data_IF_247406240716
#
_entry.id   IF_247406240716
#
_cell.length_a   1.000
_cell.length_b   1.000
_cell.length_c   1.000
_cell.angle_alpha   90.00
_cell.angle_beta   90.00
_cell.angle_gamma   90.00
#
_symmetry.space_group_name_H-M   'P 1'
#
loop_
_entity.id
_entity.type
_entity.pdbx_description
1 polymer ?
#
# COMPACT_ATOMS: atom_id res chain seq x y z
N UNK A 1 -27.35 16.43 7.12
CA UNK A 1 -26.13 16.00 6.38
C UNK A 1 -26.17 16.82 5.14
N UNK A 2 -25.51 17.65 4.47
CA UNK A 2 -25.61 17.71 3.11
C UNK A 2 -25.01 16.83 2.19
N UNK A 3 -25.87 16.36 0.91
CA UNK A 3 -25.80 15.41 0.18
C UNK A 3 -24.09 15.16 -0.16
N UNK A 4 -23.32 15.97 0.05
CA UNK A 4 -22.02 15.77 -0.51
C UNK A 4 -21.32 15.28 0.51
N UNK A 5 -21.90 15.07 1.93
CA UNK A 5 -21.04 14.65 3.19
C UNK A 5 -21.61 12.58 2.94
N UNK A 6 -22.78 12.23 2.06
CA UNK A 6 -23.11 11.36 2.03
C UNK A 6 -22.26 10.18 0.78
N UNK A 7 -22.12 10.92 -0.04
CA UNK A 7 -21.31 10.56 -1.01
C UNK A 7 -19.95 10.17 -0.84
N UNK A 8 -19.50 11.00 0.22
CA UNK A 8 -17.92 10.70 0.41
C UNK A 8 -18.04 9.66 1.62
N UNK A 9 -18.65 9.71 2.57
CA UNK A 9 -18.97 8.66 3.19
C UNK A 9 -18.99 6.99 2.84
N UNK A 10 -19.83 6.92 1.99
CA UNK A 10 -20.01 5.95 1.13
C UNK A 10 -18.83 5.21 0.38
N UNK A 11 -18.07 6.26 -0.36
CA UNK A 11 -17.29 5.98 -0.96
C UNK A 11 -15.86 5.48 0.14
N UNK A 12 -15.94 6.42 1.00
CA UNK A 12 -14.76 5.83 2.06
C UNK A 12 -15.21 4.69 2.77
N UNK A 13 -16.38 4.39 2.95
CA UNK A 13 -16.73 3.10 3.59
C UNK A 13 -16.42 1.41 2.36
N UNK A 14 -16.91 1.86 1.04
CA UNK A 14 -16.45 1.84 -0.36
C UNK A 14 -15.25 0.74 0.18
N UNK A 15 -13.73 1.97 -0.20
CA UNK A 15 -12.54 1.65 -0.39
C UNK A 15 -12.60 0.81 1.22
N UNK A 16 -12.26 1.15 2.04
CA UNK A 16 -11.84 0.44 3.78
C UNK A 16 -13.00 -1.32 3.46
N UNK A 17 -13.96 -1.35 2.71
CA UNK A 17 -14.51 -2.94 2.52
C UNK A 17 -13.60 -3.38 1.89
N UNK A 18 -13.11 -2.90 0.14
CA UNK A 18 -12.35 -3.04 -0.45
C UNK A 18 -10.91 -3.75 0.03
N UNK A 19 -10.24 -2.89 0.94
CA UNK A 19 -9.01 -2.95 1.28
C UNK A 19 -9.11 -3.78 2.44
N UNK A 20 -10.37 -4.30 3.30
CA UNK A 20 -10.20 -5.41 4.40
C UNK A 20 -10.94 -6.28 3.48
N UNK A 21 -11.47 -6.78 2.37
CA UNK A 21 -11.65 -7.84 1.89
C UNK A 21 -10.33 -8.45 0.66
N UNK A 22 -9.72 -7.44 0.21
CA UNK A 22 -8.16 -7.91 -0.23
C UNK A 22 -7.72 -8.53 1.12
N UNK A 23 -7.00 -7.64 2.39
CA UNK A 23 -6.43 -8.66 3.68
C UNK A 23 -6.73 -10.10 3.40
N UNK A 24 -8.32 -10.15 3.63
CA UNK A 24 -8.68 -11.56 4.21
C UNK A 24 -8.40 -12.20 3.34
N UNK A 25 -8.84 -11.87 1.93
CA UNK A 25 -8.30 -12.96 0.41
C UNK A 25 -6.83 -12.95 0.70
N UNK A 26 -5.90 -12.09 1.09
CA UNK A 26 -4.63 -12.81 0.99
C UNK A 26 -4.34 -13.80 2.54
N UNK A 27 -4.83 -13.44 3.62
CA UNK A 27 -5.10 -13.98 4.66
C UNK A 27 -5.55 -15.39 4.23
N UNK A 28 -6.18 -15.86 3.42
CA UNK A 28 -6.89 -17.09 3.29
C UNK A 28 -5.63 -17.91 2.19
N UNK A 29 -5.23 -16.98 1.85
CA UNK A 29 -4.60 -17.74 0.55
C UNK A 29 -2.62 -17.92 0.19
N UNK A 30 -2.37 -17.24 1.28
CA UNK A 30 -1.18 -16.62 1.88
C UNK A 30 -0.57 -17.59 3.03
N UNK A 31 0.89 -17.46 3.21
CA UNK A 31 1.11 -17.96 4.66
C UNK A 31 1.85 -16.40 5.71
N UNK A 32 1.42 -16.88 6.64
CA UNK A 32 1.93 -15.37 7.49
C UNK A 32 3.20 -15.36 7.48
N UNK A 33 3.76 -14.07 7.52
CA UNK A 33 5.26 -13.52 7.29
C UNK A 33 5.61 -14.12 8.63
N UNK A 34 7.06 -15.12 8.48
CA UNK A 34 7.64 -15.48 9.22
C UNK A 34 9.20 -15.46 8.86
N UNK A 35 9.69 -15.01 9.41
CA UNK A 35 9.77 -14.61 11.19
C UNK A 35 9.28 -13.43 11.38
N UNK A 36 8.15 -13.65 12.50
CA UNK A 36 7.35 -12.27 12.58
C UNK A 36 8.18 -10.70 13.14
N UNK A 37 9.51 -11.13 14.15
CA UNK A 37 10.43 -10.18 14.01
C UNK A 37 10.80 -9.17 12.85
N UNK A 38 11.33 -10.08 11.69
CA UNK A 38 11.71 -9.77 10.71
C UNK A 38 10.81 -8.42 10.34
N UNK A 39 9.52 -8.92 9.65
CA UNK A 39 8.11 -8.16 9.74
C UNK A 39 8.13 -7.10 10.42
N UNK A 40 7.86 -7.51 11.82
CA UNK A 40 7.40 -6.11 12.39
C UNK A 40 9.11 -5.13 12.16
N UNK A 41 10.15 -5.14 11.79
CA UNK A 41 10.90 -4.29 11.16
C UNK A 41 10.77 -3.82 9.95
N UNK A 42 10.66 -4.90 8.97
CA UNK A 42 9.98 -4.29 7.54
C UNK A 42 8.48 -3.19 7.63
N UNK A 43 8.14 -3.33 8.74
CA UNK A 43 6.63 -2.89 8.85
C UNK A 43 7.01 -1.16 9.55
N UNK A 44 8.06 -1.35 10.49
CA UNK A 44 8.30 0.03 11.42
C UNK A 44 9.16 0.68 10.09
N UNK A 45 9.80 0.52 9.11
CA UNK A 45 10.48 0.94 8.23
C UNK A 45 9.68 1.54 6.98
N UNK A 46 8.79 0.91 6.89
CA UNK A 46 7.70 0.91 5.89
C UNK A 46 7.12 2.15 6.24
N UNK A 47 6.52 2.32 7.39
CA UNK A 47 5.72 2.84 7.97
C UNK A 47 6.38 4.09 8.44
N UNK A 48 7.94 4.12 9.45
CA UNK A 48 8.44 5.29 9.20
C UNK A 48 8.58 6.23 7.79
N UNK A 49 8.87 5.58 7.06
CA UNK A 49 9.15 5.97 5.34
C UNK A 49 7.82 6.77 4.73
N UNK A 50 6.87 6.15 5.34
CA UNK A 50 5.47 6.41 4.82
C UNK A 50 5.31 8.05 5.56
N UNK A 51 5.51 8.31 6.74
CA UNK A 51 5.48 9.01 7.86
C UNK A 51 6.51 10.23 7.43
N UNK A 52 7.69 9.76 7.32
CA UNK A 52 8.89 11.00 6.75
C UNK A 52 8.78 10.85 5.35
N UNK A 53 7.58 10.62 4.66
CA UNK A 53 7.59 11.54 3.30
C UNK A 53 7.78 12.97 2.85
N UNK A 54 9.21 12.97 1.87
CA UNK A 54 9.40 14.51 1.65
C UNK A 54 7.99 14.91 0.49
N UNK A 55 8.00 16.46 0.85
CA UNK A 55 7.31 17.19 0.16
C UNK A 55 8.82 17.56 -1.08
N UNK A 56 8.18 17.09 -2.28
CA UNK A 56 9.04 17.64 -3.37
C UNK A 56 8.73 18.96 -4.31
N UNK A 57 7.38 19.02 -4.31
CA UNK A 57 6.85 20.05 -5.01
C UNK A 57 5.59 20.48 -4.17
N UNK A 58 4.85 21.57 -3.82
CA UNK A 58 3.93 21.94 -2.96
C UNK A 58 2.54 21.20 -2.82
N UNK A 59 2.39 19.77 -3.55
CA UNK A 59 1.76 19.02 -3.88
C UNK A 59 2.14 17.44 -3.89
N UNK A 60 3.39 17.44 -4.01
CA UNK A 60 3.96 16.42 -4.42
C UNK A 60 4.51 15.45 -3.61
N UNK A 61 4.36 14.69 -2.75
CA UNK A 61 5.53 13.98 -1.82
C UNK A 61 5.73 12.60 -2.14
N UNK A 62 6.74 12.35 -1.60
CA UNK A 62 7.40 11.04 -2.58
C UNK A 62 8.06 10.23 -1.11
N UNK A 63 7.71 9.08 -0.68
CA UNK A 63 8.16 8.44 -0.14
C UNK A 63 8.89 7.25 -0.50
N UNK A 64 10.33 6.66 -0.19
CA UNK A 64 10.59 5.57 0.14
C UNK A 64 10.25 4.00 0.74
N UNK A 65 9.01 4.18 1.02
CA UNK A 65 8.21 3.06 1.52
C UNK A 65 8.37 1.89 0.78
N UNK A 66 8.06 2.18 -1.22
CA UNK A 66 7.96 0.85 -1.81
C UNK A 66 9.04 0.25 -1.73
N UNK A 67 9.58 0.85 -1.59
CA UNK A 67 11.42 -0.05 -1.61
C UNK A 67 11.88 -1.08 -0.12
N UNK A 68 10.77 -0.77 0.74
CA UNK A 68 10.96 -1.20 2.30
C UNK A 68 9.76 -2.44 1.67
N UNK A 69 9.15 -2.45 1.29
CA UNK A 69 7.41 -3.20 0.62
C UNK A 69 8.17 -4.39 -0.32
N UNK A 70 8.84 -3.90 -1.08
CA UNK A 70 9.79 -4.72 -2.69
C UNK A 70 11.12 -5.55 -1.47
N UNK A 71 11.67 -4.87 -0.62
CA UNK A 71 12.66 -5.80 -0.20
C UNK A 71 11.92 -6.82 0.95
N UNK A 72 10.83 -6.56 1.65
CA UNK A 72 10.26 -7.40 2.50
C UNK A 72 9.42 -9.02 1.35
N UNK A 73 8.94 -7.95 0.36
CA UNK A 73 8.48 -9.09 -0.37
C UNK A 73 9.58 -10.17 -1.28
N UNK A 74 10.65 -10.16 -1.29
CA UNK A 74 12.15 -10.61 -1.59
C UNK A 74 12.63 -11.78 -0.65
N UNK A 75 12.41 -11.00 0.92
CA UNK A 75 12.72 -11.65 2.09
C UNK A 75 11.58 -13.33 2.54
N UNK A 76 10.10 -12.05 2.43
CA UNK A 76 9.05 -13.10 2.71
C UNK A 76 8.75 -14.06 2.00
N UNK A 77 9.32 -14.09 0.43
CA UNK A 77 9.36 -14.63 -0.39
C UNK A 77 7.98 -15.34 -1.23
N UNK A 78 7.55 -15.80 -2.33
CA UNK A 78 6.12 -16.14 -2.89
C UNK A 78 5.07 -16.62 -2.25
N UNK A 79 5.03 -17.01 -1.05
CA UNK A 79 3.98 -17.29 -0.35
C UNK A 79 3.27 -16.55 0.58
N UNK A 80 4.12 -15.78 1.31
CA UNK A 80 4.09 -14.75 2.43
C UNK A 80 3.61 -12.95 1.86
N UNK A 81 4.91 -12.97 0.63
CA UNK A 81 4.99 -11.69 -0.17
C UNK A 81 3.57 -10.63 0.00
N UNK A 82 2.92 -11.32 -0.82
CA UNK A 82 1.83 -10.09 -0.73
C UNK A 82 0.86 -9.88 0.39
N UNK A 83 0.29 -10.70 1.17
CA UNK A 83 0.18 -10.93 2.65
C UNK A 83 0.87 -9.30 3.68
N UNK A 84 2.38 -10.01 3.75
CA UNK A 84 3.55 -9.14 4.42
C UNK A 84 2.79 -7.49 3.84
N UNK A 85 3.36 -7.32 2.73
CA UNK A 85 2.79 -6.21 2.37
C UNK A 85 1.48 -5.78 2.40
N UNK A 86 0.79 -6.19 2.36
CA UNK A 86 -0.61 -5.44 2.49
C UNK A 86 -0.95 -5.13 3.90
N UNK A 87 -0.59 -5.96 4.86
CA UNK A 87 -0.50 -5.56 6.19
C UNK A 87 0.00 -4.13 6.86
N UNK A 88 1.51 -4.35 5.92
CA UNK A 88 2.33 -3.19 6.08
C UNK A 88 1.59 -1.85 5.93
N UNK A 89 0.86 -2.04 4.56
CA UNK A 89 0.36 -1.23 3.90
C UNK A 89 -0.74 -0.73 4.68
N UNK A 90 -1.69 -1.84 5.06
CA UNK A 90 -2.63 -1.41 6.21
C UNK A 90 -2.39 -0.40 7.31
N UNK A 91 -1.23 -0.96 8.14
CA UNK A 91 -0.76 -0.15 8.95
C UNK A 91 -0.50 1.34 8.97
N UNK A 92 0.68 1.57 7.15
CA UNK A 92 0.66 2.87 7.31
C UNK A 92 -0.46 3.95 6.88
N UNK A 93 -1.65 3.17 6.94
CA UNK A 93 -2.94 4.21 6.55
C UNK A 93 -3.20 4.53 7.51
N UNK A 94 -2.86 4.25 9.27
CA UNK A 94 -3.33 5.45 10.13
C UNK A 94 -1.87 6.66 10.29
N UNK A 95 -2.30 7.37 9.47
CA UNK A 95 -1.65 9.46 9.23
C UNK A 95 -1.84 9.99 10.95
N UNK A 96 -0.24 9.94 12.18
CA UNK A 96 -0.80 10.97 12.83
C UNK A 96 -1.50 12.16 13.23
N UNK A 97 -1.40 12.98 11.69
CA UNK A 97 -2.39 13.67 11.67
C UNK A 97 -3.85 13.32 12.04
N UNK A 98 -4.37 12.01 11.41
CA UNK A 98 -5.88 11.42 11.21
C UNK A 98 -6.62 11.77 12.72
N UNK A 99 -5.57 10.55 13.33
CA UNK A 99 -5.36 10.55 14.88
C UNK A 99 -5.79 11.89 15.66
N UNK A 100 -4.94 13.03 15.61
CA UNK A 100 -4.93 14.00 16.19
C UNK A 100 -6.34 15.05 15.87
N UNK A 101 -6.85 14.89 14.63
CA UNK A 101 -7.89 15.18 14.25
C UNK A 101 -9.41 14.18 14.02
N UNK A 102 -9.42 13.18 14.67
CA UNK A 102 -10.22 12.68 14.78
C UNK A 102 -11.08 11.63 13.70
N UNK A 103 -10.61 12.09 13.04
CA UNK A 103 -11.22 11.96 11.22
C UNK A 103 -11.07 10.79 10.79
N UNK A 104 -12.50 10.02 11.20
CA UNK A 104 -12.19 8.74 10.62
C UNK A 104 -12.37 8.67 9.52
N UNK A 105 -12.62 9.36 8.38
CA UNK A 105 -12.75 9.15 6.74
C UNK A 105 -11.85 9.25 6.18
N UNK A 106 -10.42 9.89 6.52
CA UNK A 106 -9.65 9.82 5.88
C UNK A 106 -8.58 8.43 5.90
N UNK A 107 -8.61 7.93 6.98
CA UNK A 107 -7.61 6.69 7.40
C UNK A 107 -8.75 5.66 6.54
N UNK A 108 -9.79 5.66 6.91
CA UNK A 108 -10.71 4.33 5.84
C UNK A 108 -10.26 4.57 4.09
N UNK A 109 -10.28 5.62 3.67
CA UNK A 109 -10.04 5.96 2.53
C UNK A 109 -8.35 5.84 1.82
N UNK A 110 -7.33 6.09 2.68
CA UNK A 110 -6.01 6.19 3.06
C UNK A 110 -5.95 4.44 2.92
N UNK A 111 -6.56 3.78 4.02
CA UNK A 111 -6.77 2.39 4.27
C UNK A 111 -6.75 1.52 3.19
N UNK A 112 -8.14 1.17 2.19
CA UNK A 112 -8.27 1.40 1.04
C UNK A 112 -7.47 1.57 0.04
N UNK A 113 -7.05 2.87 -0.24
CA UNK A 113 -5.84 2.73 -1.12
C UNK A 113 -4.83 2.10 -1.38
N UNK A 114 -4.27 2.61 -0.24
CA UNK A 114 -2.69 1.86 0.42
C UNK A 114 -3.04 0.38 0.10
N UNK A 115 -3.74 -0.31 0.13
CA UNK A 115 -3.88 -1.90 0.80
C UNK A 115 -3.98 -1.99 -0.92
N UNK A 116 -5.05 -1.59 -1.72
CA UNK A 116 -5.15 -1.90 -3.36
C UNK A 116 -4.03 -1.80 -3.94
N UNK A 117 -3.78 -0.69 -3.72
CA UNK A 117 -2.26 -0.46 -4.49
C UNK A 117 -0.96 -0.98 -4.17
N UNK A 118 -0.91 -1.20 -2.93
CA UNK A 118 0.09 -2.06 -2.76
C UNK A 118 0.30 -3.61 -3.07
N UNK A 119 -1.39 -4.53 -3.14
CA UNK A 119 -0.93 -5.70 -3.01
C UNK A 119 -1.23 -5.87 -4.81
N UNK A 120 -1.98 -4.42 -5.76
CA UNK A 120 -1.87 -4.91 -6.97
C UNK A 120 -0.08 -4.63 -7.50
N UNK A 121 0.61 -4.21 -6.97
CA UNK A 121 2.20 -3.71 -7.20
C UNK A 121 2.72 -5.23 -7.28
N UNK A 122 2.29 -5.81 -5.63
CA UNK A 122 2.86 -7.12 -5.53
C UNK A 122 2.30 -8.45 -6.13
N UNK A 123 1.16 -8.25 -6.41
CA UNK A 123 1.08 -9.35 -7.43
C UNK A 123 1.67 -9.50 -8.90
N UNK A 124 2.32 -8.30 -9.01
CA UNK A 124 2.70 -8.20 -10.36
C UNK A 124 4.05 -8.54 -10.12
N UNK A 125 4.62 -8.21 -8.94
CA UNK A 125 6.15 -8.63 -8.64
C UNK A 125 6.60 -10.25 -8.33
N UNK A 126 5.57 -10.85 -7.95
CA UNK A 126 5.19 -12.51 -7.39
C UNK A 126 5.97 -13.41 -8.47
N UNK A 127 5.65 -13.43 -9.58
CA UNK A 127 6.35 -13.81 -10.86
C UNK A 127 7.77 -13.98 -11.11
N UNK A 128 8.18 -12.85 -10.53
CA UNK A 128 9.88 -12.33 -10.77
C UNK A 128 10.25 -13.09 -9.37
N UNK A 129 9.53 -13.44 -8.43
CA UNK A 129 9.62 -14.22 -7.08
C UNK A 129 11.12 -15.38 -7.41
N UNK A 130 11.75 -15.92 -6.89
CA UNK A 130 12.46 -17.03 -7.04
C UNK A 130 11.72 -17.99 -5.86
N UNK A 131 11.46 -19.13 -6.07
CA UNK A 131 11.18 -20.77 -5.45
C UNK A 131 11.79 -21.10 -4.53
N UNK A 132 12.96 -20.54 -4.62
CA UNK A 132 14.38 -21.27 -3.50
C UNK A 132 15.05 -19.97 -3.10
N UNK A 133 15.54 -20.53 -2.41
CA UNK A 133 16.40 -19.11 -2.05
C UNK A 133 17.25 -18.24 -3.16
N UNK A 134 17.17 -17.11 -2.63
CA UNK A 134 17.27 -15.89 -3.86
C UNK A 134 19.07 -15.98 -4.04
N UNK A 135 19.81 -16.06 -5.28
CA UNK A 135 20.67 -16.10 -5.27
C UNK A 135 21.35 -14.56 -5.84
N UNK A 136 22.56 -14.85 -6.55
CA UNK A 136 23.24 -13.16 -7.21
C UNK A 136 23.05 -13.38 -8.77
N UNK A 137 22.21 -14.76 -9.32
CA UNK A 137 21.62 -14.70 -10.82
C UNK A 137 20.18 -14.18 -10.81
N UNK A 138 19.38 -14.11 -9.57
CA UNK A 138 17.80 -13.67 -9.84
C UNK A 138 17.83 -12.16 -9.27
N UNK A 139 18.85 -11.14 -9.13
CA UNK A 139 18.97 -10.16 -8.77
C UNK A 139 18.18 -9.02 -11.03
N UNK A 140 19.18 -9.78 -11.14
CA UNK A 140 18.67 -8.80 -12.99
C UNK A 140 17.06 -9.47 -12.87
N UNK A 141 16.08 -10.08 -12.70
CA UNK A 141 14.85 -10.83 -12.93
C UNK A 141 14.30 -10.11 -11.80
N UNK A 142 14.55 -9.85 -10.92
CA UNK A 142 13.96 -9.18 -9.33
C UNK A 142 14.10 -7.40 -9.65
N UNK A 143 15.21 -6.97 -10.20
CA UNK A 143 15.25 -5.83 -10.70
C UNK A 143 14.14 -5.35 -11.30
N UNK A 144 13.96 -5.83 -12.58
CA UNK A 144 12.91 -6.02 -13.79
C UNK A 144 11.65 -6.28 -13.30
N UNK A 145 11.38 -7.16 -12.28
CA UNK A 145 9.96 -7.61 -11.64
C UNK A 145 9.84 -5.84 -10.70
N UNK A 146 10.58 -5.50 -10.19
CA UNK A 146 10.21 -4.79 -8.79
C UNK A 146 10.15 -3.28 -10.20
N UNK A 147 10.80 -3.02 -10.87
CA UNK A 147 10.84 -1.62 -11.60
C UNK A 147 9.18 -1.77 -12.64
N UNK A 148 8.55 -3.20 -12.47
CA UNK A 148 7.29 -3.37 -13.46
C UNK A 148 6.65 -3.12 -12.49
N UNK A 149 6.29 -3.80 -10.90
CA UNK A 149 5.66 -4.05 -10.04
C UNK A 149 5.32 -2.43 -9.75
N UNK A 150 6.63 -1.62 -9.47
CA UNK A 150 6.23 -0.21 -8.77
C UNK A 150 5.69 0.59 -10.16
N UNK A 151 5.91 0.17 -10.74
CA UNK A 151 5.39 1.30 -12.51
C UNK A 151 3.55 0.93 -12.47
N UNK A 152 2.71 -0.52 -11.85
CA UNK A 152 1.90 -0.58 -11.74
C UNK A 152 1.11 -0.07 -10.49
N UNK A 153 2.00 -0.06 -9.17
CA UNK A 153 1.76 0.25 -7.47
C UNK A 153 2.16 1.73 -7.82
N UNK A 154 2.08 2.60 -8.86
CA UNK A 154 2.23 4.01 -8.73
C UNK A 154 1.00 4.23 -9.76
N UNK A 155 1.01 3.63 -11.09
CA UNK A 155 -0.75 3.50 -11.65
C UNK A 155 -1.76 3.70 -11.24
N UNK A 156 -1.87 2.62 -10.17
CA UNK A 156 -2.95 2.24 -9.47
C UNK A 156 -3.25 3.16 -8.42
N UNK A 157 -2.01 3.48 -7.77
CA UNK A 157 -2.09 4.42 -6.84
C UNK A 157 -2.42 5.86 -7.07
N UNK A 158 -2.19 6.18 -7.87
CA UNK A 158 -2.40 7.42 -9.00
C UNK A 158 -4.13 7.84 -9.32
N UNK A 159 -4.37 6.32 -9.91
CA UNK A 159 -5.66 6.27 -10.66
C UNK A 159 -6.81 6.32 -9.40
N UNK A 160 -6.55 6.04 -8.07
CA UNK A 160 -6.89 5.83 -7.03
C UNK A 160 -7.47 7.66 -6.31
N UNK A 161 -6.01 7.92 -6.53
CA UNK A 161 -6.30 9.33 -5.26
C UNK A 161 -6.51 10.35 -6.19
N UNK A 162 -6.86 10.41 -7.78
CA UNK A 162 -7.60 11.31 -8.59
C UNK A 162 -8.85 10.89 -8.34
N UNK A 163 -9.36 9.29 -8.44
CA UNK A 163 -10.37 9.63 -8.55
C UNK A 163 -11.11 10.06 -7.01
N UNK A 164 -10.30 9.87 -6.08
CA UNK A 164 -10.87 10.07 -4.67
C UNK A 164 -10.80 11.02 -4.48
N UNK A 165 -9.89 12.10 -4.88
CA UNK A 165 -10.44 13.46 -4.95
C UNK A 165 -10.69 14.35 -5.42
N UNK A 166 -11.38 13.76 -6.56
CA UNK A 166 -11.93 14.28 -7.22
C UNK A 166 -13.78 14.18 -7.30
N UNK A 167 -13.56 13.04 -5.99
CA UNK A 167 -15.36 13.19 -5.57
C UNK A 167 -15.35 13.25 -4.18
N UNK A 168 -14.60 13.61 -3.43
CA UNK A 168 -14.50 14.04 -2.03
C UNK A 168 -14.22 15.64 -1.97
N UNK A 169 -13.38 15.80 -2.66
CA UNK A 169 -12.70 17.59 -3.07
C UNK A 169 -13.15 18.24 -4.26
N UNK A 170 -14.34 18.61 -4.85
CA UNK A 170 -14.66 18.58 -6.00
C UNK A 170 -14.16 20.42 -6.15
N UNK A 171 -13.97 20.90 -5.33
CA UNK A 171 -13.56 22.31 -5.02
C UNK A 171 -12.32 22.45 -5.39
N UNK A 172 -11.65 21.42 -5.08
CA UNK A 172 -9.61 21.18 -5.54
C UNK A 172 -9.59 20.73 -7.07
N UNK A 173 -9.79 22.04 -8.37
CA UNK A 173 -8.94 21.87 -9.45
C UNK A 173 -7.89 21.32 -9.07
N UNK A 174 -7.53 19.97 -9.75
CA UNK A 174 -6.08 19.59 -10.28
C UNK A 174 -5.75 20.81 -11.56
#
# INVERSE_FOLDING_TARGET
MKPNQHRGAFLAGTLAVLGAATLVVLFLVQELPQPVWVWVAFAAAFVSLEFFSVEVSDRLYVSGSIMAAFTAAVVFGRNSAALAVGIMAALAALHPDDLRQRSWRRPAVNFGQLVLSATAGILVFLPFLPTAAVTADDLPLLAVGAALAAAVYDWVNFRLVRFIVRRLYPERTL
#
